data_IF_477711636909
#
_entry.id   IF_477711636909
#
_cell.length_a   1.000
_cell.length_b   1.000
_cell.length_c   1.000
_cell.angle_alpha   90.00
_cell.angle_beta   90.00
_cell.angle_gamma   90.00
#
_symmetry.space_group_name_H-M   'P 1'
#
loop_
_entity.id
_entity.type
_entity.pdbx_description
1 polymer ?
#
# COMPACT_ATOMS: atom_id res chain seq x y z
N UNK A 1 -13.30 -20.07 -21.84
CA UNK A 1 -12.38 -18.83 -21.28
C UNK A 1 -11.46 -18.86 -20.28
N UNK A 2 -10.27 -18.39 -21.40
CA UNK A 2 -8.98 -18.13 -20.61
C UNK A 2 -9.17 -17.10 -20.03
N UNK A 3 -9.30 -16.99 -18.64
CA UNK A 3 -8.95 -15.96 -17.43
C UNK A 3 -7.61 -15.74 -18.05
N UNK A 4 -7.09 -14.35 -18.69
CA UNK A 4 -5.67 -14.07 -19.36
C UNK A 4 -5.09 -13.50 -17.58
N UNK A 5 -4.60 -14.34 -17.20
CA UNK A 5 -4.03 -13.28 -15.60
C UNK A 5 -3.02 -12.61 -16.31
N UNK A 6 -3.64 -11.05 -16.47
CA UNK A 6 -2.63 -9.94 -16.74
C UNK A 6 -1.45 -9.95 -16.15
N UNK A 7 -0.36 -10.71 -16.54
CA UNK A 7 0.87 -10.09 -16.30
C UNK A 7 1.23 -9.12 -16.08
N UNK A 8 1.75 -8.38 -15.17
CA UNK A 8 1.91 -7.17 -14.78
C UNK A 8 3.47 -7.26 -15.64
N UNK A 9 3.91 -6.16 -16.19
CA UNK A 9 4.86 -6.28 -16.96
C UNK A 9 6.23 -6.48 -15.99
N UNK A 10 7.57 -6.79 -16.05
CA UNK A 10 9.11 -7.39 -15.41
C UNK A 10 9.29 -5.97 -14.92
N UNK A 11 9.05 -4.66 -15.05
CA UNK A 11 9.65 -3.82 -14.76
C UNK A 11 7.91 -3.83 -13.15
N UNK A 12 6.86 -3.87 -13.79
CA UNK A 12 5.35 -3.55 -13.10
C UNK A 12 5.75 -4.50 -11.93
N UNK A 13 5.89 -5.59 -12.39
CA UNK A 13 5.96 -6.73 -10.87
C UNK A 13 7.45 -6.59 -10.16
N UNK A 14 8.69 -5.90 -10.66
CA UNK A 14 9.49 -5.65 -9.79
C UNK A 14 8.92 -4.60 -8.85
N UNK A 15 8.67 -3.38 -9.00
CA UNK A 15 7.78 -2.36 -8.49
C UNK A 15 7.27 -2.33 -7.50
N UNK A 16 5.85 -3.52 -7.57
CA UNK A 16 5.17 -4.28 -7.02
C UNK A 16 5.80 -4.75 -5.56
N UNK A 17 6.68 -5.67 -5.79
CA UNK A 17 7.32 -6.18 -4.62
C UNK A 17 8.44 -5.37 -3.87
N UNK A 18 9.12 -4.75 -5.00
CA UNK A 18 9.91 -3.47 -4.17
C UNK A 18 9.33 -2.41 -3.18
N UNK A 19 7.49 -2.30 -3.12
CA UNK A 19 6.96 -1.48 -2.93
C UNK A 19 6.34 -2.51 -1.68
N UNK A 20 6.07 -3.87 -1.92
CA UNK A 20 5.72 -4.40 -0.63
C UNK A 20 6.82 -4.54 0.53
N UNK A 21 7.98 -4.75 0.13
CA UNK A 21 9.07 -4.57 0.97
C UNK A 21 9.35 -3.36 1.78
N UNK A 22 8.92 -2.59 0.95
CA UNK A 22 8.96 -0.72 1.39
C UNK A 22 7.97 -0.57 2.23
N UNK A 23 6.60 -0.83 2.19
CA UNK A 23 5.55 -0.87 2.89
C UNK A 23 5.44 -1.89 4.36
N UNK A 24 6.26 -2.86 4.04
CA UNK A 24 6.71 -3.91 5.52
C UNK A 24 7.19 -3.25 6.47
N UNK A 25 8.44 -2.55 6.08
CA UNK A 25 9.20 -1.43 7.05
C UNK A 25 8.33 -0.12 7.43
N UNK A 26 7.61 0.31 6.73
CA UNK A 26 6.17 1.17 7.32
C UNK A 26 5.62 0.64 8.43
N UNK A 27 5.63 -0.79 8.64
CA UNK A 27 5.11 -1.51 9.48
C UNK A 27 3.36 -2.06 8.74
N UNK A 28 3.62 -2.12 7.75
CA UNK A 28 2.06 -2.26 6.97
C UNK A 28 2.04 -4.34 6.92
N UNK A 29 1.72 -4.91 7.19
CA UNK A 29 1.23 -6.39 7.56
C UNK A 29 0.14 -6.90 6.95
N UNK A 30 -0.86 -5.99 6.17
CA UNK A 30 -1.87 -6.47 5.54
C UNK A 30 -1.54 -6.27 3.83
N UNK A 31 -1.84 -7.25 2.85
CA UNK A 31 -1.31 -6.78 1.68
C UNK A 31 -2.06 -8.07 1.13
N UNK A 32 -3.44 -7.28 -0.20
CA UNK A 32 -4.10 -8.01 -0.67
C UNK A 32 -3.78 -7.34 -2.45
N UNK A 33 -4.10 -8.56 -3.39
CA UNK A 33 -3.86 -8.12 -5.33
C UNK A 33 -5.26 -8.34 -5.45
N UNK A 34 -6.59 -7.52 -6.34
CA UNK A 34 -7.61 -7.91 -6.80
C UNK A 34 -8.11 -6.70 -7.72
N UNK A 35 -8.43 -7.17 -8.85
CA UNK A 35 -8.44 -6.24 -9.97
C UNK A 35 -7.94 -5.17 -10.18
N UNK A 36 -6.82 -5.45 -10.39
CA UNK A 36 -5.40 -4.47 -10.63
C UNK A 36 -5.23 -3.58 -9.77
N UNK A 37 -5.62 -3.62 -8.17
CA UNK A 37 -5.13 -2.87 -7.31
C UNK A 37 -4.46 -3.47 -6.43
N UNK A 38 -3.63 -2.96 -5.32
CA UNK A 38 -2.73 -3.18 -4.47
C UNK A 38 -3.23 -2.64 -3.11
N UNK A 39 -3.70 -3.39 -2.13
CA UNK A 39 -3.97 -2.92 -0.98
C UNK A 39 -2.66 -3.12 0.02
N UNK A 40 -2.32 -2.39 0.89
CA UNK A 40 -1.69 -2.11 1.88
C UNK A 40 -2.22 -1.61 3.11
N UNK A 41 -2.50 -2.85 4.40
CA UNK A 41 -3.26 -1.72 5.62
C UNK A 41 -2.21 -2.51 7.25
N UNK A 42 -2.16 -1.62 7.73
CA UNK A 42 -1.74 -1.50 9.47
C UNK A 42 -2.19 -0.88 10.36
N UNK A 43 -2.11 -1.55 11.10
CA UNK A 43 -2.67 -1.46 12.32
C UNK A 43 -2.02 0.24 12.99
N UNK A 44 -2.40 1.59 13.46
CA UNK A 44 -2.00 2.14 13.88
C UNK A 44 -1.96 2.27 15.03
N UNK A 45 -2.48 1.95 16.18
CA UNK A 45 -2.14 1.51 17.31
C UNK A 45 -2.32 0.09 17.63
N UNK A 46 -1.98 -0.54 17.53
CA UNK A 46 -1.79 -1.93 18.56
C UNK A 46 -1.08 -3.33 17.41
N UNK A 47 -0.19 -4.05 18.22
CA UNK A 47 0.44 -5.34 16.96
C UNK A 47 -0.74 -6.48 16.76
N UNK A 48 -2.40 -6.35 17.20
CA UNK A 48 -2.91 -7.00 16.43
C UNK A 48 -2.58 -7.81 15.01
N UNK A 49 -2.91 -8.98 15.44
CA UNK A 49 -3.04 -10.26 14.13
C UNK A 49 -4.02 -10.27 12.98
N UNK A 50 -4.92 -10.02 13.83
CA UNK A 50 -6.32 -10.13 13.55
C UNK A 50 -6.67 -8.49 12.32
N UNK A 51 -7.61 -8.73 11.50
CA UNK A 51 -8.01 -7.99 10.37
C UNK A 51 -8.07 -6.68 11.39
N UNK A 52 -8.23 -5.59 11.66
CA UNK A 52 -8.22 -4.59 11.86
C UNK A 52 -10.07 -4.50 12.13
N UNK A 53 -11.06 -4.06 13.50
CA UNK A 53 -12.33 -3.71 12.87
C UNK A 53 -11.62 -2.03 12.43
N UNK A 54 -12.47 -1.75 11.24
CA UNK A 54 -11.51 -0.64 10.32
C UNK A 54 -11.35 0.97 11.35
N UNK A 55 -11.77 0.87 12.47
CA UNK A 55 -11.70 2.32 13.35
C UNK A 55 -10.49 2.19 13.33
N UNK A 56 -9.04 1.63 13.42
CA UNK A 56 -7.64 1.66 13.86
C UNK A 56 -7.01 1.69 12.63
N UNK A 57 -6.95 1.35 11.81
CA UNK A 57 -6.23 1.63 10.20
C UNK A 57 -5.98 2.53 9.79
N UNK A 58 -4.51 2.30 9.28
CA UNK A 58 -4.71 3.01 7.38
C UNK A 58 -4.30 1.98 6.83
N UNK A 59 -5.40 2.15 5.80
CA UNK A 59 -5.34 1.48 4.19
C UNK A 59 -4.46 2.32 3.38
N UNK A 60 -3.84 2.06 2.63
CA UNK A 60 -3.52 2.25 0.98
C UNK A 60 -3.66 1.39 -0.04
N UNK A 61 -4.53 1.80 -1.21
CA UNK A 61 -4.50 1.37 -2.07
C UNK A 61 -3.74 1.68 -3.22
N UNK A 62 -2.94 1.19 -3.91
CA UNK A 62 -2.69 2.01 -5.50
C UNK A 62 -2.75 0.86 -6.74
N UNK A 63 -2.59 1.68 -8.05
CA UNK A 63 -2.71 0.88 -8.97
C UNK A 63 -2.37 1.98 -10.08
N UNK A 64 -1.56 1.31 -10.60
CA UNK A 64 -0.13 2.07 -11.37
C UNK A 64 0.42 3.51 -10.42
N UNK A 65 0.00 4.76 -10.87
CA UNK A 65 0.52 5.89 -10.39
C UNK A 65 -0.62 6.39 -9.41
N UNK A 66 -2.26 5.99 -9.27
CA UNK A 66 -3.22 6.20 -8.55
C UNK A 66 -2.74 5.96 -7.35
N UNK A 67 -2.66 6.97 -6.05
CA UNK A 67 -2.49 6.45 -4.70
C UNK A 67 -3.58 6.99 -3.99
N UNK A 68 -4.11 6.22 -3.32
CA UNK A 68 -5.78 6.40 -2.45
C UNK A 68 -5.12 6.02 -0.69
N UNK A 69 -5.29 6.70 0.11
CA UNK A 69 -5.23 6.90 1.74
C UNK A 69 -6.35 6.36 1.91
N UNK A 70 -6.80 5.81 2.87
CA UNK A 70 -7.73 5.68 3.63
C UNK A 70 -7.68 5.42 5.17
N UNK A 71 -7.66 6.58 5.91
CA UNK A 71 -7.47 6.92 7.37
C UNK A 71 -8.90 6.99 8.47
N UNK A 72 -9.27 5.88 9.35
CA UNK A 72 -10.20 6.41 10.10
C UNK A 72 -9.73 6.56 11.06
N UNK A 73 -10.39 7.69 11.69
CA UNK A 73 -10.06 8.63 12.76
C UNK A 73 -9.16 9.28 12.67
N UNK A 74 -8.79 10.98 13.31
CA UNK A 74 -8.48 11.68 13.18
C UNK A 74 -7.00 11.06 13.77
N UNK A 75 -6.67 10.45 14.96
CA UNK A 75 -5.22 10.07 15.45
C UNK A 75 -4.55 9.28 14.18
N UNK A 76 -4.99 8.86 13.51
CA UNK A 76 -4.84 7.77 12.65
C UNK A 76 -4.34 8.90 11.42
N UNK A 77 -5.90 9.86 11.05
CA UNK A 77 -5.20 10.90 10.17
C UNK A 77 -4.07 11.72 9.73
N UNK A 78 -3.35 12.21 11.77
CA UNK A 78 -2.14 12.85 11.45
C UNK A 78 -0.92 12.19 11.08
N UNK A 79 -1.29 10.78 10.68
CA UNK A 79 0.33 9.86 10.03
C UNK A 79 0.07 9.88 8.68
N UNK A 80 -0.74 10.13 8.40
CA UNK A 80 -1.04 10.18 6.81
C UNK A 80 0.08 11.38 5.98
N UNK A 81 0.19 12.41 5.79
CA UNK A 81 1.59 12.98 5.60
C UNK A 81 2.78 12.23 5.55
N UNK A 82 3.33 11.54 6.80
CA UNK A 82 4.46 11.52 6.84
C UNK A 82 4.80 9.81 5.86
N UNK A 83 3.12 8.91 6.03
CA UNK A 83 3.31 8.13 4.85
C UNK A 83 3.53 8.27 3.63
N UNK A 84 2.63 9.45 3.24
CA UNK A 84 2.68 10.03 1.88
C UNK A 84 3.76 10.05 1.53
N UNK A 85 4.60 11.21 2.24
CA UNK A 85 5.77 11.18 1.57
C UNK A 85 6.99 10.16 1.90
N UNK A 86 7.08 8.97 2.30
CA UNK A 86 7.56 7.87 2.30
C UNK A 86 7.50 7.16 1.34
N UNK A 87 6.43 6.94 0.23
CA UNK A 87 5.29 6.28 -0.70
C UNK A 87 6.61 7.11 -2.02
N UNK A 88 6.25 8.59 -1.61
CA UNK A 88 6.40 9.47 -3.04
C UNK A 88 8.06 9.23 -3.00
N UNK A 89 8.97 9.73 -1.71
CA UNK A 89 10.47 9.20 -1.68
C UNK A 89 10.60 7.99 -2.28
N UNK A 90 9.84 6.49 -2.11
CA UNK A 90 10.35 5.35 -2.54
C UNK A 90 10.13 5.60 -4.57
N UNK A 91 8.73 6.19 -4.86
CA UNK A 91 8.41 6.15 -6.24
C UNK A 91 9.74 7.05 -6.77
N UNK A 92 10.18 8.07 -6.02
CA UNK A 92 11.80 8.61 -6.64
C UNK A 92 12.96 8.09 -6.56
N UNK A 93 12.95 6.99 -5.60
CA UNK A 93 14.16 6.74 -5.43
C UNK A 93 14.36 5.39 -6.50
N UNK A 94 12.95 4.62 -7.09
CA UNK A 94 13.15 3.64 -7.61
C UNK A 94 12.74 4.27 -9.35
N UNK A 95 12.64 5.34 -9.26
CA UNK A 95 12.71 6.29 -11.20
C UNK A 95 11.38 6.11 -11.31
N UNK A 96 10.23 5.59 -10.41
CA UNK A 96 9.24 5.68 -11.00
C UNK A 96 8.22 6.69 -10.93
N UNK A 97 8.60 7.21 -12.26
CA UNK A 97 7.78 8.71 -12.82
C UNK A 97 6.74 8.82 -13.92
N UNK A 98 5.79 9.55 -13.83
CA UNK A 98 4.78 8.93 -14.71
C UNK A 98 5.01 9.02 -15.71
#
# INVERSE_FOLDING_TARGET
>A
MSTEVKVLSTSTRTNLEALKHHMKKLGFKYFEEKDGWAWFCMHTFGTSKKPALFGDCVCISTRFFNLSIQAVRLEVAKKVPEINQAILDFYEAEGITE
#
